data_IF_840642978266
#
_entry.id   IF_840642978266
#
_cell.length_a   1.000
_cell.length_b   1.000
_cell.length_c   1.000
_cell.angle_alpha   90.00
_cell.angle_beta   90.00
_cell.angle_gamma   90.00
#
_symmetry.space_group_name_H-M   'P 1'
#
loop_
_entity.id
_entity.type
_entity.pdbx_description
1 polymer ?
#
# COMPACT_ATOMS: atom_id res chain seq x y z
N UNK A 1 28.44 3.66 0.71
CA UNK A 1 27.73 4.15 -0.72
C UNK A 1 26.36 5.47 -0.61
N UNK A 2 26.02 6.25 -0.89
CA UNK A 2 24.86 7.14 -0.51
C UNK A 2 23.53 6.65 -1.15
N UNK A 3 22.38 6.62 -0.61
CA UNK A 3 21.70 5.66 -1.74
C UNK A 3 21.35 7.38 -2.56
N UNK A 4 21.25 6.57 -4.04
CA UNK A 4 20.78 7.33 -5.06
C UNK A 4 19.48 8.17 -5.12
N UNK A 5 19.86 9.23 -5.30
CA UNK A 5 18.25 10.18 -5.40
C UNK A 5 17.26 9.66 -6.11
N UNK A 6 16.26 10.03 -5.59
CA UNK A 6 14.40 9.41 -6.18
C UNK A 6 14.74 10.19 -7.50
N UNK A 7 14.28 9.35 -8.49
CA UNK A 7 13.57 10.32 -9.33
C UNK A 7 12.77 11.21 -9.56
N UNK A 8 12.17 12.23 -10.47
CA UNK A 8 11.25 13.22 -10.67
C UNK A 8 9.78 11.97 -10.06
N UNK A 9 9.46 10.98 -10.82
CA UNK A 9 8.30 10.36 -11.02
C UNK A 9 8.19 9.58 -9.86
N UNK A 10 9.36 9.02 -9.21
CA UNK A 10 9.45 8.60 -7.81
C UNK A 10 8.89 9.25 -6.66
N UNK A 11 9.13 10.20 -7.00
CA UNK A 11 9.13 11.59 -5.71
C UNK A 11 7.47 12.15 -6.06
N UNK A 12 7.25 11.71 -7.55
CA UNK A 12 5.74 12.29 -7.33
C UNK A 12 4.76 10.89 -6.65
N UNK A 13 4.94 9.42 -7.21
CA UNK A 13 4.24 8.57 -6.47
C UNK A 13 4.16 8.30 -4.89
N UNK A 14 5.23 8.84 -4.65
CA UNK A 14 5.41 9.38 -2.93
C UNK A 14 4.74 10.56 -2.50
N UNK A 15 4.23 11.62 -3.20
CA UNK A 15 3.72 12.37 -2.93
C UNK A 15 2.17 12.13 -2.54
N UNK A 16 1.83 11.50 -4.19
CA UNK A 16 0.50 11.14 -4.63
C UNK A 16 0.03 9.96 -2.98
N UNK A 17 0.96 9.21 -2.52
CA UNK A 17 0.74 8.23 -1.67
C UNK A 17 0.16 8.99 -0.34
N UNK A 18 1.39 9.71 -0.13
CA UNK A 18 0.97 10.69 1.28
C UNK A 18 -0.10 11.14 1.32
N UNK A 19 -0.13 12.25 0.32
CA UNK A 19 -2.12 13.10 0.18
C UNK A 19 -2.69 11.96 0.14
N UNK A 20 -2.52 10.27 -0.14
CA UNK A 20 -3.61 9.47 -0.27
C UNK A 20 -3.70 8.63 1.42
N UNK A 21 -3.00 8.56 2.05
CA UNK A 21 -2.77 8.50 3.49
C UNK A 21 -3.70 9.81 4.35
N UNK A 22 -3.17 11.15 4.12
CA UNK A 22 -3.98 12.09 4.48
C UNK A 22 -5.70 12.39 4.71
N UNK A 23 -5.59 11.91 3.21
CA UNK A 23 -7.04 11.39 2.72
C UNK A 23 -7.85 10.71 3.76
N UNK A 24 -7.45 9.59 3.83
CA UNK A 24 -8.27 8.51 4.61
C UNK A 24 -7.73 8.96 5.76
N UNK A 25 -7.30 9.37 6.47
CA UNK A 25 -7.24 10.02 8.15
C UNK A 25 -8.29 11.08 8.28
N UNK A 26 -8.52 11.43 7.25
CA UNK A 26 -9.53 13.05 7.63
C UNK A 26 -11.15 11.99 7.17
N UNK A 27 -10.78 10.64 6.73
CA UNK A 27 -12.59 9.73 7.04
C UNK A 27 -12.83 9.34 8.41
N UNK A 28 -14.18 9.04 8.42
CA UNK A 28 -14.94 8.45 9.76
C UNK A 28 -14.19 7.47 9.99
N UNK A 29 -13.94 6.81 11.22
CA UNK A 29 -13.16 5.61 11.58
C UNK A 29 -13.69 4.26 11.23
N UNK A 30 -15.17 4.28 10.91
CA UNK A 30 -15.92 3.22 10.56
C UNK A 30 -15.84 3.14 9.07
N UNK A 31 -15.35 3.88 8.41
CA UNK A 31 -15.03 3.39 6.78
C UNK A 31 -13.97 3.76 6.17
N UNK A 32 -13.10 4.41 7.64
CA UNK A 32 -11.23 4.47 7.00
C UNK A 32 -10.68 3.20 6.49
N UNK A 33 -11.15 2.07 6.94
CA UNK A 33 -10.45 0.98 6.34
C UNK A 33 -10.70 0.73 5.08
N UNK A 34 -11.89 0.88 4.52
CA UNK A 34 -12.59 0.46 3.00
C UNK A 34 -11.42 1.39 2.39
N UNK A 35 -11.11 2.80 2.56
CA UNK A 35 -10.47 3.97 1.82
C UNK A 35 -9.08 3.23 1.99
N UNK A 36 -8.66 2.59 3.20
CA UNK A 36 -7.23 2.53 2.85
C UNK A 36 -6.89 1.21 2.04
N UNK A 37 -8.14 0.39 1.87
CA UNK A 37 -7.19 -0.86 1.24
C UNK A 37 -7.55 -0.48 0.06
N UNK A 38 -8.61 0.47 -0.52
CA UNK A 38 -8.56 1.20 -1.93
C UNK A 38 -7.37 1.60 -2.05
N UNK A 39 -6.52 2.27 -1.72
CA UNK A 39 -5.35 3.27 -1.37
C UNK A 39 -4.16 2.34 -1.81
N UNK A 40 -3.87 1.39 -0.52
CA UNK A 40 -2.72 0.34 -0.28
C UNK A 40 -3.08 -0.60 -1.79
N UNK A 41 -4.72 -0.90 -2.38
CA UNK A 41 -4.67 -2.06 -3.58
C UNK A 41 -3.75 -0.95 -5.17
N UNK A 42 -4.63 -0.15 -4.94
CA UNK A 42 -4.35 0.87 -6.34
C UNK A 42 -3.31 0.94 -6.37
N UNK A 43 -1.95 1.49 -5.10
CA UNK A 43 -0.53 1.30 -5.46
C UNK A 43 0.43 0.26 -5.74
N UNK A 44 -0.83 -0.83 -5.38
CA UNK A 44 -0.06 -2.19 -6.19
C UNK A 44 -0.39 -3.11 -7.13
N UNK A 45 -1.65 -2.46 -7.91
CA UNK A 45 -1.95 -3.43 -8.97
C UNK A 45 -2.25 -2.08 -9.38
N UNK A 46 -1.99 -2.12 -11.01
CA UNK A 46 -1.43 -3.25 -11.61
C UNK A 46 0.37 -3.48 -11.37
N UNK A 47 1.09 -4.22 -11.16
CA UNK A 47 2.32 -4.89 -10.79
C UNK A 47 3.41 -3.99 -11.67
N UNK A 48 3.84 -2.86 -11.33
CA UNK A 48 5.03 -2.10 -12.71
C UNK A 48 6.09 -1.95 -11.61
N UNK A 49 7.19 -1.74 -12.67
CA UNK A 49 8.49 -1.92 -12.75
C UNK A 49 8.90 -0.25 -12.87
N UNK A 50 10.20 0.22 -12.15
CA UNK A 50 10.80 1.11 -12.46
C UNK A 50 11.16 1.62 -13.86
N UNK A 51 11.35 0.63 -14.91
CA UNK A 51 11.05 0.86 -16.39
C UNK A 51 9.53 1.30 -17.04
N UNK A 52 8.72 0.92 -16.74
CA UNK A 52 6.98 1.21 -16.81
C UNK A 52 6.89 2.28 -16.76
N UNK A 53 7.57 3.94 -17.73
CA UNK A 53 7.54 5.22 -17.25
C UNK A 53 6.03 5.64 -17.22
N UNK A 54 5.41 5.22 -19.04
CA UNK A 54 4.28 5.61 -19.25
C UNK A 54 3.38 5.24 -18.84
N UNK A 55 3.13 3.78 -18.11
CA UNK A 55 2.00 3.15 -16.87
C UNK A 55 2.11 3.24 -15.97
N UNK A 56 2.91 4.46 -15.46
CA UNK A 56 3.31 4.99 -14.17
C UNK A 56 2.51 6.36 -14.06
N UNK A 57 2.85 6.58 -15.01
CA UNK A 57 2.35 8.33 -15.21
C UNK A 57 0.91 7.90 -15.66
N UNK A 58 0.71 7.17 -16.40
CA UNK A 58 -1.20 6.85 -16.46
C UNK A 58 -1.58 6.70 -15.40
N UNK A 59 -1.21 5.85 -14.54
CA UNK A 59 -1.92 5.68 -12.94
C UNK A 59 -1.69 6.86 -12.10
N UNK A 60 -0.54 7.75 -12.26
CA UNK A 60 -0.56 8.75 -11.34
C UNK A 60 -1.78 9.77 -11.97
N UNK A 61 -1.83 9.83 -13.24
CA UNK A 61 -2.81 11.07 -13.92
C UNK A 61 -4.20 10.39 -12.83
N UNK A 62 -4.45 8.82 -13.43
CA UNK A 62 -5.77 8.17 -12.92
C UNK A 62 -6.06 8.26 -11.34
N UNK A 63 -5.32 8.28 -10.30
CA UNK A 63 -5.18 8.17 -9.40
C UNK A 63 -4.79 9.62 -8.68
N UNK A 64 -4.45 10.91 -9.36
CA UNK A 64 -4.96 12.06 -9.07
C UNK A 64 -6.71 12.55 -9.23
N UNK A 65 -6.93 12.03 -10.23
CA UNK A 65 -8.52 12.26 -10.52
C UNK A 65 -9.35 11.78 -9.42
N UNK A 66 -8.88 10.75 -9.42
CA UNK A 66 -9.69 9.46 -7.77
C UNK A 66 -9.83 10.17 -6.45
N UNK A 67 -8.65 10.56 -6.36
CA UNK A 67 -7.89 11.14 -4.89
C UNK A 67 -8.84 12.71 -4.74
N UNK A 68 -8.74 13.12 -5.95
CA UNK A 68 -9.66 14.82 -5.72
C UNK A 68 -11.19 14.82 -5.51
N UNK A 69 -11.92 13.38 -6.35
CA UNK A 69 -13.20 13.29 -6.02
C UNK A 69 -12.94 12.49 -4.54
N UNK A 70 -12.45 12.11 -4.27
CA UNK A 70 -12.72 10.98 -2.74
C UNK A 70 -11.91 12.39 -1.91
N UNK A 71 -11.50 13.30 -2.16
CA UNK A 71 -11.12 14.68 -1.00
C UNK A 71 -12.51 15.40 -0.62
N UNK A 72 -13.85 15.29 -1.62
CA UNK A 72 -14.76 16.24 -1.32
C UNK A 72 -15.51 15.68 0.40
N UNK A 73 -16.02 16.23 1.02
CA UNK A 73 -16.39 16.07 2.55
C UNK A 73 -17.64 15.30 1.86
N UNK A 74 -17.96 15.78 1.10
CA UNK A 74 -19.36 14.72 1.01
C UNK A 74 -18.88 13.04 0.72
N UNK A 75 -18.05 12.89 -0.28
CA UNK A 75 -17.58 11.28 0.23
C UNK A 75 -17.20 11.04 1.22
N UNK A 76 -18.00 10.29 2.24
CA UNK A 76 -17.45 9.49 3.37
C UNK A 76 -17.42 7.84 3.27
N UNK A 77 -18.33 7.80 2.58
CA UNK A 77 -17.97 5.86 2.13
C UNK A 77 -17.26 5.88 0.92
N UNK A 78 -17.05 4.18 1.37
CA UNK A 78 -16.41 3.60 0.27
C UNK A 78 -16.79 2.22 0.23
N UNK A 79 -17.19 1.34 -0.94
CA UNK A 79 -17.13 0.10 -0.87
C UNK A 79 -16.40 -0.63 -1.40
N UNK A 80 -15.24 -1.65 -1.15
CA UNK A 80 -14.20 -2.63 -1.99
C UNK A 80 -14.68 -4.06 -2.03
N UNK A 81 -13.95 -4.23 -3.13
CA UNK A 81 -14.10 -5.94 -4.09
C UNK A 81 -13.68 -6.66 -3.08
N UNK A 82 -15.02 -7.67 -3.43
CA UNK A 82 -13.81 -8.82 -3.04
C UNK A 82 -12.56 -9.60 -3.40
N UNK A 83 -12.17 -9.22 -4.32
CA UNK A 83 -11.17 -9.39 -4.80
C UNK A 83 -9.75 -8.11 -4.33
N UNK A 84 -10.04 -7.15 -3.60
CA UNK A 84 -9.10 -6.35 -2.74
C UNK A 84 -9.29 -6.68 -1.34
N UNK A 85 -10.41 -7.22 -0.77
CA UNK A 85 -10.72 -8.14 0.78
C UNK A 85 -9.78 -8.97 0.81
N UNK A 86 -10.10 -10.09 -0.37
CA UNK A 86 -8.78 -11.34 -0.35
C UNK A 86 -7.35 -10.88 -0.65
N UNK A 87 -7.26 -10.12 -1.61
CA UNK A 87 -5.53 -9.72 -1.26
C UNK A 87 -5.33 -9.32 -0.35
N UNK A 88 -5.72 -8.67 0.79
CA UNK A 88 -5.54 -7.95 2.17
C UNK A 88 -5.40 -9.10 2.89
N UNK A 89 -6.23 -10.33 2.81
CA UNK A 89 -6.32 -11.24 3.34
C UNK A 89 -4.91 -12.49 3.52
N UNK A 90 -4.93 -12.58 2.24
CA UNK A 90 -3.45 -13.02 1.90
C UNK A 90 -1.93 -12.69 2.46
N UNK A 91 -2.16 -10.64 2.03
CA UNK A 91 -0.77 -10.16 2.43
C UNK A 91 -0.77 -10.17 3.69
N UNK A 92 -2.20 -10.10 5.07
CA UNK A 92 -1.82 -10.38 6.10
C UNK A 92 -1.19 -11.61 6.56
N UNK A 93 -2.02 -12.96 6.10
CA UNK A 93 -1.61 -14.41 5.99
C UNK A 93 -0.36 -14.39 5.96
N UNK A 94 0.58 -13.96 4.04
CA UNK A 94 2.01 -14.16 4.70
C UNK A 94 3.14 -13.27 5.30
N UNK A 95 2.63 -11.86 5.29
CA UNK A 95 3.21 -11.16 6.43
C UNK A 95 3.19 -11.71 8.33
N UNK A 96 2.30 -13.09 8.39
CA UNK A 96 2.36 -13.29 9.89
C UNK A 96 3.15 -14.43 9.56
N UNK A 97 3.17 -15.76 8.63
CA UNK A 97 4.20 -16.52 8.32
C UNK A 97 5.78 -16.33 8.13
N UNK A 98 5.99 -14.88 7.38
CA UNK A 98 7.07 -14.50 7.68
C UNK A 98 7.44 -14.13 8.81
N UNK A 99 6.98 -13.08 9.68
CA UNK A 99 7.11 -13.07 11.34
C UNK A 99 7.68 -14.55 12.04
N UNK A 100 6.58 -15.19 11.70
CA UNK A 100 6.77 -16.81 12.52
C UNK A 100 7.73 -17.61 11.56
N UNK A 101 8.43 -17.31 10.79
CA UNK A 101 9.70 -17.90 10.15
C UNK A 101 10.74 -17.13 10.41
N UNK A 102 10.89 -16.20 11.06
CA UNK A 102 12.10 -15.20 11.86
C UNK A 102 12.54 -15.42 12.86
N UNK A 103 10.86 -16.12 13.59
CA UNK A 103 11.17 -15.90 15.13
C UNK A 103 11.12 -17.18 15.65
N UNK A 104 12.15 -18.35 14.61
CA UNK A 104 12.23 -19.36 15.64
C UNK A 104 13.72 -19.16 16.37
N UNK A 105 13.93 -19.21 17.34
CA UNK A 105 15.32 -18.90 18.20
C UNK A 105 15.89 -20.15 17.82
N UNK A 106 17.13 -20.43 16.94
CA UNK A 106 17.92 -21.95 16.89
C UNK A 106 18.37 -22.07 18.57
N UNK A 107 17.07 -23.16 19.01
CA UNK A 107 17.56 -23.04 20.75
C UNK A 107 17.76 -24.55 20.60
N UNK A 108 18.96 -25.00 20.99
CA UNK A 108 19.43 -26.29 21.95
C UNK A 108 20.07 -27.46 21.26
N UNK A 109 21.52 -27.10 20.39
CA UNK A 109 22.00 -28.54 20.82
C UNK A 109 23.51 -27.91 20.72
N UNK A 110 24.07 -28.16 22.36
CA UNK A 110 25.47 -28.59 22.58
C UNK A 110 25.53 -29.13 23.88
N UNK A 111 24.77 -30.11 24.09
CA UNK A 111 25.16 -31.51 25.18
C UNK A 111 26.50 -31.59 25.20
N UNK A 112 27.26 -32.02 26.61
CA UNK A 112 28.67 -32.97 26.58
C UNK A 112 29.49 -32.20 26.50
N UNK A 113 29.57 -32.27 28.44
CA UNK A 113 31.49 -32.22 28.31
C UNK A 113 31.53 -32.25 30.31
#
# INVERSE_FOLDING_TARGET
MPPRPRSGLQKEVLSLYRRGLQNVSSKPDETRENFLLHLRYSFRHPRLTVRDHAAIEHQIRRFTRTLDMLEEPSVRQMSVSGEMIDWWRDQVRTAREKQQAQGQPAGGETGTG
#
